data_IF_494963868659
#
_entry.id   IF_494963868659
#
_cell.length_a   1.000
_cell.length_b   1.000
_cell.length_c   1.000
_cell.angle_alpha   90.00
_cell.angle_beta   90.00
_cell.angle_gamma   90.00
#
_symmetry.space_group_name_H-M   'P 1'
#
loop_
_entity.id
_entity.type
_entity.pdbx_description
1 polymer ?
#
# COMPACT_ATOMS: atom_id res chain seq x y z
N UNK A 1 -44.74 -32.34 40.65
CA UNK A 1 -43.32 -32.48 40.33
C UNK A 1 -43.32 -31.84 39.14
N UNK A 2 -42.72 -30.36 39.29
CA UNK A 2 -42.44 -29.80 38.41
C UNK A 2 -41.11 -29.85 37.47
N UNK A 3 -40.87 -30.23 36.02
CA UNK A 3 -39.04 -30.43 36.06
C UNK A 3 -38.94 -28.57 35.28
N UNK A 4 -38.33 -28.36 35.30
CA UNK A 4 -37.92 -27.10 34.71
C UNK A 4 -36.57 -27.49 33.39
N UNK A 5 -36.92 -27.42 32.41
CA UNK A 5 -35.66 -27.44 31.27
C UNK A 5 -35.19 -26.10 31.48
N UNK A 6 -33.90 -26.36 31.31
CA UNK A 6 -33.10 -25.01 31.60
C UNK A 6 -32.61 -25.05 29.64
N UNK A 7 -32.91 -24.18 28.95
CA UNK A 7 -32.84 -24.05 27.64
C UNK A 7 -31.25 -23.89 27.81
N UNK A 8 -29.92 -24.02 27.41
CA UNK A 8 -28.49 -23.25 27.07
C UNK A 8 -28.27 -22.87 25.52
N UNK A 9 -28.73 -21.02 25.59
CA UNK A 9 -28.26 -20.29 24.41
C UNK A 9 -27.00 -20.91 24.45
N UNK A 10 -26.36 -21.37 23.51
CA UNK A 10 -24.71 -21.65 23.14
C UNK A 10 -24.95 -20.27 21.76
N UNK A 11 -23.82 -19.40 22.68
CA UNK A 11 -23.17 -18.22 22.19
C UNK A 11 -22.35 -18.42 21.05
N UNK A 12 -22.78 -18.39 19.95
CA UNK A 12 -21.93 -19.00 18.84
C UNK A 12 -20.78 -17.63 18.39
N UNK A 13 -19.48 -17.88 19.39
CA UNK A 13 -18.70 -16.65 19.22
C UNK A 13 -18.14 -17.17 17.42
N UNK A 14 -18.14 -16.30 16.87
CA UNK A 14 -17.61 -16.13 15.34
C UNK A 14 -16.35 -15.42 15.50
N UNK A 15 -15.04 -16.16 14.96
CA UNK A 15 -13.90 -15.49 15.49
C UNK A 15 -13.86 -14.33 14.24
N UNK A 16 -13.69 -12.85 15.08
CA UNK A 16 -13.45 -11.85 13.95
C UNK A 16 -12.46 -12.20 13.08
N UNK A 17 -12.59 -12.16 11.70
CA UNK A 17 -11.20 -12.58 11.06
C UNK A 17 -10.51 -11.05 11.04
N UNK A 18 -9.15 -11.07 11.77
CA UNK A 18 -8.25 -9.90 11.56
C UNK A 18 -8.09 -9.70 10.24
N UNK A 19 -9.01 -8.71 9.74
CA UNK A 19 -8.72 -7.95 8.77
C UNK A 19 -7.60 -6.42 8.92
N UNK A 20 -7.15 -6.46 8.02
CA UNK A 20 -5.97 -5.23 8.14
C UNK A 20 -7.14 -3.84 8.37
N UNK A 21 -6.04 -2.77 8.66
CA UNK A 21 -6.94 -1.33 8.98
C UNK A 21 -6.98 -0.91 7.86
N UNK A 22 -8.26 -0.42 7.32
CA UNK A 22 -8.03 0.43 6.47
C UNK A 22 -8.00 1.95 6.49
N UNK A 23 -6.48 2.66 5.63
CA UNK A 23 -6.12 3.86 5.94
C UNK A 23 -6.62 4.82 4.76
N UNK A 24 -6.90 5.39 5.27
CA UNK A 24 -7.42 7.06 3.96
C UNK A 24 -6.75 7.40 3.59
N UNK A 25 -6.97 6.89 2.22
CA UNK A 25 -6.44 8.10 1.25
C UNK A 25 -6.55 9.69 2.12
N UNK A 26 -5.20 10.37 1.76
CA UNK A 26 -5.03 12.34 2.03
C UNK A 26 -5.87 12.97 0.87
N UNK A 27 -6.41 13.80 1.63
CA UNK A 27 -7.04 15.00 0.76
C UNK A 27 -6.16 15.37 -0.64
N UNK A 28 -5.14 16.08 -0.49
CA UNK A 28 -4.17 15.98 -1.14
C UNK A 28 -2.60 15.70 -0.89
N UNK A 29 -2.08 15.91 -2.15
CA UNK A 29 -0.44 15.46 -2.14
C UNK A 29 0.54 16.43 -1.59
N UNK A 30 0.89 16.70 -0.42
CA UNK A 30 1.64 17.61 0.11
C UNK A 30 2.78 16.67 0.40
N UNK A 31 4.22 17.32 0.86
CA UNK A 31 5.51 17.11 1.44
C UNK A 31 4.88 16.19 2.29
N UNK A 32 4.53 16.40 3.07
CA UNK A 32 4.07 15.84 5.04
C UNK A 32 3.37 14.28 4.62
N UNK A 33 2.87 14.16 3.59
CA UNK A 33 1.86 12.76 3.26
C UNK A 33 3.82 11.91 3.01
N UNK A 34 4.99 12.55 2.80
CA UNK A 34 5.89 11.84 2.18
C UNK A 34 7.09 11.82 3.64
N UNK A 35 6.56 12.12 4.73
CA UNK A 35 6.71 12.39 5.88
C UNK A 35 7.51 10.36 6.30
N UNK A 36 7.08 9.87 6.38
CA UNK A 36 7.57 8.29 6.79
C UNK A 36 8.56 7.61 6.00
N UNK A 37 8.47 8.38 4.72
CA UNK A 37 9.06 7.80 3.21
C UNK A 37 10.70 8.46 3.35
N UNK A 38 10.08 9.40 3.87
CA UNK A 38 11.47 10.33 4.23
C UNK A 38 12.23 9.79 5.52
N UNK A 39 11.59 9.82 6.69
CA UNK A 39 12.23 8.62 7.47
C UNK A 39 12.96 7.48 6.91
N UNK A 40 12.55 6.38 6.03
CA UNK A 40 12.92 5.03 5.94
C UNK A 40 14.14 5.51 4.79
N UNK A 41 13.90 6.79 4.01
CA UNK A 41 15.57 7.28 3.56
C UNK A 41 16.69 7.48 3.94
N UNK A 42 16.66 8.39 5.19
CA UNK A 42 17.40 8.97 5.88
C UNK A 42 17.76 7.61 6.90
N UNK A 43 17.05 6.50 7.43
CA UNK A 43 17.51 5.65 8.79
C UNK A 43 18.30 4.26 7.35
N UNK A 44 17.89 4.45 6.34
CA UNK A 44 18.72 3.40 5.35
C UNK A 44 18.29 1.76 6.06
N UNK A 45 17.12 1.58 6.36
CA UNK A 45 17.32 -0.04 7.15
C UNK A 45 17.31 -1.30 6.11
N UNK A 46 17.85 -2.10 6.60
CA UNK A 46 17.69 -3.37 5.72
C UNK A 46 16.10 -4.20 6.35
N UNK A 47 15.88 -4.15 5.21
CA UNK A 47 14.76 -5.37 4.59
C UNK A 47 13.54 -3.82 4.52
N UNK A 48 12.47 -4.28 5.06
CA UNK A 48 10.99 -3.87 4.95
C UNK A 48 10.49 -2.97 5.77
N UNK A 49 10.15 -1.62 5.25
CA UNK A 49 9.57 -0.80 6.41
C UNK A 49 7.62 -0.79 6.02
N UNK A 50 7.33 -1.47 7.18
CA UNK A 50 5.88 -1.70 7.21
C UNK A 50 5.23 -0.09 7.39
N UNK A 51 3.94 0.04 6.67
CA UNK A 51 3.03 0.94 7.23
C UNK A 51 3.20 2.39 5.99
N UNK A 52 4.03 2.35 5.04
CA UNK A 52 4.87 3.59 4.14
C UNK A 52 4.21 4.07 3.19
N UNK A 53 3.36 5.68 3.42
CA UNK A 53 2.72 6.35 2.28
C UNK A 53 4.02 6.92 1.64
N UNK A 54 3.16 7.32 0.21
CA UNK A 54 3.88 7.97 -0.34
C UNK A 54 2.73 8.61 -1.25
N UNK A 55 3.22 10.02 -1.75
CA UNK A 55 2.04 10.86 -2.50
C UNK A 55 3.51 11.46 -3.71
N UNK A 56 3.05 11.84 -5.25
CA UNK A 56 3.75 12.51 -6.00
C UNK A 56 2.77 12.39 -7.52
N UNK A 57 3.71 13.23 -8.08
CA UNK A 57 3.58 12.85 -9.76
C UNK A 57 4.09 11.67 -10.49
N UNK A 58 3.11 11.19 -11.59
CA UNK A 58 3.72 9.76 -12.13
C UNK A 58 4.74 10.50 -13.59
N UNK A 59 6.24 9.97 -13.33
CA UNK A 59 6.69 10.27 -14.62
C UNK A 59 6.12 8.96 -15.83
N UNK A 60 5.35 8.07 -15.36
CA UNK A 60 4.74 6.75 -16.21
C UNK A 60 4.72 5.43 -15.40
N UNK A 61 4.59 4.85 -16.46
CA UNK A 61 4.36 3.08 -15.91
C UNK A 61 5.25 1.91 -17.06
N UNK A 62 6.05 1.44 -16.64
CA UNK A 62 6.26 -0.04 -16.82
C UNK A 62 5.94 -1.22 -16.90
N UNK A 63 6.21 -2.23 -17.76
CA UNK A 63 5.50 -3.51 -17.09
C UNK A 63 6.76 -4.30 -16.81
N UNK A 64 6.84 -4.61 -15.94
CA UNK A 64 7.65 -6.36 -15.22
C UNK A 64 6.52 -7.48 -15.40
N UNK A 65 6.83 -7.93 -16.91
CA UNK A 65 6.13 -9.41 -17.04
C UNK A 65 7.26 -10.38 -16.67
N UNK A 66 7.27 -11.34 -15.97
CA UNK A 66 7.83 -12.88 -15.61
C UNK A 66 8.83 -12.09 -14.25
N UNK A 67 8.96 -13.77 -13.99
CA UNK A 67 9.66 -13.43 -12.87
C UNK A 67 8.90 -14.85 -11.59
N UNK A 68 9.16 -15.29 -10.69
CA UNK A 68 8.68 -16.23 -9.69
C UNK A 68 7.69 -15.89 -8.61
N UNK A 69 6.89 -14.09 -8.56
CA UNK A 69 6.06 -13.51 -8.01
C UNK A 69 5.09 -13.03 -9.49
N UNK A 70 5.63 -13.44 -10.77
CA UNK A 70 4.68 -12.79 -11.53
C UNK A 70 4.51 -11.21 -12.21
N UNK A 71 3.73 -11.20 -13.02
CA UNK A 71 3.29 -9.53 -13.49
C UNK A 71 3.24 -8.72 -12.57
N UNK A 72 4.37 -7.54 -12.99
CA UNK A 72 4.03 -6.59 -11.93
C UNK A 72 3.68 -4.89 -13.11
N UNK A 73 2.99 -4.19 -12.66
CA UNK A 73 2.88 -2.89 -13.08
C UNK A 73 3.75 -1.95 -12.34
N UNK A 74 4.79 -1.38 -12.70
CA UNK A 74 5.90 -0.13 -11.86
C UNK A 74 5.68 1.09 -12.04
N UNK A 75 4.76 1.67 -11.66
CA UNK A 75 4.67 3.26 -11.52
C UNK A 75 6.13 3.95 -10.83
N UNK A 76 6.29 4.38 -11.67
CA UNK A 76 7.32 5.15 -11.18
C UNK A 76 6.81 7.17 -10.89
N UNK A 77 7.27 7.29 -9.69
CA UNK A 77 6.93 8.89 -8.95
C UNK A 77 7.74 9.78 -8.89
N UNK A 78 7.65 11.20 -9.28
CA UNK A 78 8.49 11.95 -8.33
C UNK A 78 7.70 12.38 -7.25
N UNK A 79 8.23 12.54 -5.91
CA UNK A 79 7.53 12.77 -4.61
C UNK A 79 8.23 13.65 -3.85
N UNK A 80 8.28 14.92 -3.78
CA UNK A 80 8.63 15.99 -2.57
C UNK A 80 9.07 15.51 -1.20
N UNK A 81 9.76 15.15 -1.18
CA UNK A 81 9.89 14.97 0.65
C UNK A 81 9.63 16.20 1.65
N UNK A 82 9.31 16.47 2.66
CA UNK A 82 9.13 17.33 3.65
C UNK A 82 10.51 18.85 3.56
N UNK A 83 11.42 18.16 4.03
CA UNK A 83 12.78 19.07 3.59
C UNK A 83 12.86 19.50 2.11
N UNK A 84 11.74 19.57 1.48
CA UNK A 84 11.96 19.72 -0.09
C UNK A 84 12.33 19.33 -1.38
N UNK A 85 13.45 18.58 -0.67
CA UNK A 85 14.21 17.28 -1.67
C UNK A 85 12.97 16.34 -2.75
N UNK A 86 13.36 16.59 -3.58
CA UNK A 86 12.45 15.54 -5.16
C UNK A 86 13.05 14.35 -4.95
N UNK A 87 12.31 13.09 -4.94
CA UNK A 87 13.11 11.74 -4.76
C UNK A 87 12.38 10.94 -6.07
N UNK A 88 13.09 10.12 -6.74
CA UNK A 88 12.28 9.12 -7.36
C UNK A 88 11.93 7.68 -6.69
N UNK A 89 10.90 7.48 -6.53
CA UNK A 89 10.16 6.39 -5.75
C UNK A 89 9.43 5.27 -7.13
N UNK A 90 9.61 4.03 -6.82
CA UNK A 90 8.82 2.73 -7.59
C UNK A 90 8.02 2.69 -6.65
N UNK A 91 6.23 2.36 -7.47
CA UNK A 91 5.52 1.75 -6.88
C UNK A 91 4.98 0.16 -7.30
N UNK A 92 5.07 -0.66 -6.66
CA UNK A 92 5.04 -1.78 -7.76
C UNK A 92 3.78 -2.84 -7.28
N UNK A 93 2.80 -2.56 -8.28
CA UNK A 93 1.46 -3.43 -7.88
C UNK A 93 1.53 -4.80 -8.50
N UNK A 94 1.01 -5.87 -7.70
CA UNK A 94 1.34 -7.19 -8.43
C UNK A 94 -0.39 -7.09 -9.53
N UNK A 95 -0.42 -7.35 -10.72
CA UNK A 95 -1.16 -7.62 -11.13
C UNK A 95 -1.99 -8.97 -10.75
N UNK A 96 -1.73 -9.90 -10.53
CA UNK A 96 -2.46 -10.94 -9.72
C UNK A 96 -3.56 -10.67 -8.75
N UNK A 97 -3.16 -9.91 -7.93
CA UNK A 97 -3.82 -9.68 -6.35
C UNK A 97 -4.67 -8.62 -7.24
N UNK A 98 -4.39 -7.55 -7.55
CA UNK A 98 -5.01 -6.01 -7.67
C UNK A 98 -5.40 -6.34 -9.55
N UNK A 99 -5.11 -6.56 -10.23
CA UNK A 99 -4.96 -6.18 -11.48
C UNK A 99 -4.28 -5.27 -11.93
N UNK A 100 -4.19 -5.07 -13.37
CA UNK A 100 -3.39 -4.06 -13.77
C UNK A 100 -3.59 -2.57 -13.39
N UNK A 101 -2.93 -1.75 -12.70
CA UNK A 101 -2.55 -0.03 -12.71
C UNK A 101 -2.08 0.24 -13.43
N UNK A 102 -2.19 1.61 -14.23
CA UNK A 102 -1.10 2.76 -15.18
C UNK A 102 -1.70 4.02 -14.26
N UNK A 103 -0.03 4.86 -14.60
CA UNK A 103 -0.39 5.91 -14.20
C UNK A 103 0.37 6.93 -15.62
N UNK A 104 0.03 7.75 -16.26
CA UNK A 104 0.27 8.19 -17.27
C UNK A 104 1.05 9.46 -16.72
N UNK A 105 2.25 9.89 -17.65
CA UNK A 105 3.09 10.91 -17.07
C UNK A 105 2.31 12.67 -16.91
N UNK A 106 2.59 12.50 -15.74
CA UNK A 106 2.25 13.62 -14.84
C UNK A 106 0.60 13.85 -14.14
N UNK A 107 0.09 12.10 -14.12
CA UNK A 107 -0.85 11.51 -13.14
C UNK A 107 -0.66 11.92 -12.05
N UNK A 108 -1.69 12.32 -10.80
CA UNK A 108 -1.37 12.18 -9.19
C UNK A 108 -1.21 10.88 -8.86
N UNK A 109 -0.74 10.43 -8.23
CA UNK A 109 -0.60 8.77 -7.48
C UNK A 109 -0.40 8.98 -5.50
N UNK A 110 -1.23 8.38 -5.15
CA UNK A 110 -0.75 8.31 -3.75
C UNK A 110 -0.58 6.39 -4.08
N UNK A 111 0.36 5.99 -2.73
CA UNK A 111 0.40 5.28 -3.06
C UNK A 111 0.54 4.26 -1.04
N UNK A 112 0.06 3.76 -0.62
CA UNK A 112 0.68 2.54 0.78
C UNK A 112 0.52 1.18 1.07
N UNK A 113 1.90 1.01 1.36
CA UNK A 113 2.34 -0.30 1.66
C UNK A 113 3.41 -0.64 2.09
N UNK A 114 4.18 -1.52 1.90
CA UNK A 114 5.47 -1.79 2.28
C UNK A 114 6.74 -0.80 1.51
N UNK A 115 7.33 -0.34 2.60
CA UNK A 115 8.59 0.88 1.89
C UNK A 115 9.59 -0.40 2.27
N UNK A 116 10.57 0.05 1.30
CA UNK A 116 11.82 -0.68 1.18
C UNK A 116 13.09 0.31 0.38
N UNK A 117 14.31 0.24 0.65
CA UNK A 117 15.40 1.05 0.15
C UNK A 117 15.47 0.18 -0.93
N UNK A 118 15.79 1.09 -2.28
CA UNK A 118 16.12 0.87 -3.63
C UNK A 118 17.38 1.11 -4.26
N UNK A 119 17.95 0.94 -5.36
CA UNK A 119 19.18 1.43 -6.05
C UNK A 119 18.67 1.41 -7.44
N UNK A 120 20.33 1.75 -8.01
CA UNK A 120 19.92 1.86 -9.50
C UNK A 120 19.28 3.35 -10.07
N UNK A 121 19.33 4.51 -9.00
CA UNK A 121 18.80 6.25 -9.32
C UNK A 121 17.28 6.36 -8.68
N UNK A 122 16.42 4.61 -8.25
CA UNK A 122 15.54 5.51 -6.90
C UNK A 122 16.20 5.06 -5.42
N UNK A 123 15.29 6.27 -4.98
CA UNK A 123 15.40 6.40 -3.66
C UNK A 123 15.15 5.36 -2.62
N UNK A 124 13.62 4.75 -3.08
CA UNK A 124 12.52 3.96 -2.51
C UNK A 124 12.07 2.71 -3.40
N UNK A 125 11.35 1.90 -2.87
CA UNK A 125 10.25 1.34 -3.96
C UNK A 125 9.18 1.15 -2.43
N UNK A 126 7.66 0.98 -2.92
CA UNK A 126 6.26 0.98 -2.21
C UNK A 126 5.90 -0.52 -2.84
N UNK A 127 5.55 -1.27 -2.08
CA UNK A 127 5.07 -2.71 -2.43
C UNK A 127 3.84 -2.86 -1.51
N UNK A 128 2.93 -4.50 -1.94
CA UNK A 128 2.05 -4.92 -0.87
C UNK A 128 0.94 -3.47 -0.90
N UNK A 129 0.79 -3.53 -2.02
CA UNK A 129 -0.11 -2.00 -2.52
C UNK A 129 -1.58 -2.69 -2.38
N UNK A 130 -1.72 -3.64 -1.81
CA UNK A 130 -3.14 -4.51 -1.87
C UNK A 130 -3.65 -4.68 -0.36
N UNK A 131 -4.92 -5.69 -0.54
CA UNK A 131 -5.63 -6.02 0.73
C UNK A 131 -4.66 -6.46 1.40
N UNK A 132 -4.53 -6.57 3.00
CA UNK A 132 -3.09 -7.61 3.54
C UNK A 132 -4.00 -8.85 3.32
N UNK A 133 -2.46 -9.59 3.73
CA UNK A 133 -2.45 -10.98 3.52
C UNK A 133 -2.04 -11.77 4.65
N UNK A 134 -1.50 -11.00 5.62
CA UNK A 134 -1.73 -11.53 6.75
C UNK A 134 -1.65 -10.46 8.21
N UNK A 135 -2.02 -10.85 9.05
CA UNK A 135 -2.47 -9.51 10.27
C UNK A 135 -1.83 -8.82 10.63
N UNK A 136 -0.55 -8.85 10.32
CA UNK A 136 0.41 -7.26 10.77
C UNK A 136 0.15 -6.41 10.59
N UNK A 137 -0.55 -6.87 8.78
CA UNK A 137 -0.17 -5.72 7.82
C UNK A 137 -1.74 -4.67 7.96
N UNK A 138 -1.42 -3.64 7.38
CA UNK A 138 -2.24 -2.54 7.36
C UNK A 138 -2.60 -3.22 5.71
N UNK A 139 -4.24 -2.94 5.09
CA UNK A 139 -4.67 -2.99 3.88
C UNK A 139 -3.84 -1.82 3.03
N UNK A 140 -3.40 -2.37 2.24
CA UNK A 140 -2.12 -1.35 1.02
C UNK A 140 -3.37 -0.69 -0.01
N UNK A 141 -3.09 0.05 -0.63
CA UNK A 141 -3.72 0.77 -1.96
C UNK A 141 -2.58 1.39 -2.51
N UNK A 142 -2.86 1.56 -3.94
CA UNK A 142 -2.81 2.79 -4.66
C UNK A 142 -4.31 3.45 -5.36
N UNK A 143 -4.04 4.97 -5.56
CA UNK A 143 -5.01 5.83 -6.32
C UNK A 143 -3.92 6.32 -7.33
N UNK A 144 -4.58 6.50 -8.27
CA UNK A 144 -4.07 7.15 -9.58
C UNK A 144 -5.50 8.07 -9.71
N UNK A 145 -5.06 8.95 -9.82
CA UNK A 145 -6.48 10.45 -10.26
C UNK A 145 -7.36 10.45 -9.57
N UNK A 146 -7.81 10.03 -8.41
CA UNK A 146 -8.62 9.99 -7.47
C UNK A 146 -9.18 8.33 -7.62
N UNK A 147 -8.57 7.38 -8.53
CA UNK A 147 -9.31 6.26 -8.32
C UNK A 147 -8.74 4.85 -7.62
N UNK A 148 -8.98 4.43 -6.67
CA UNK A 148 -8.43 3.65 -5.70
C UNK A 148 -8.08 1.81 -5.65
N UNK A 149 -7.30 1.32 -6.28
CA UNK A 149 -6.96 0.06 -6.34
C UNK A 149 -6.63 -0.66 -5.16
N UNK A 150 -6.88 -1.46 -3.91
CA UNK A 150 -8.26 -2.20 -4.56
C UNK A 150 -9.47 -1.16 -4.07
N UNK A 151 -10.91 -1.01 -4.21
CA UNK A 151 -11.92 -0.47 -4.21
C UNK A 151 -12.15 -0.24 -2.60
N UNK A 152 -11.97 -1.59 -2.16
CA UNK A 152 -12.35 -2.17 -0.86
C UNK A 152 -11.65 -3.61 -0.61
N UNK A 153 -11.34 -3.83 0.79
CA UNK A 153 -10.99 -4.71 1.15
C UNK A 153 -12.20 -6.03 2.34
N UNK A 154 -11.76 -7.38 2.25
CA UNK A 154 -12.67 -8.10 2.32
C UNK A 154 -12.19 -8.73 3.68
#
# INVERSE_FOLDING_TARGET
>A
MAILTFALLGIAFVPASAQGRDIPVPRSCSPQVNTKLQEMIEDQPRGYVENVMVCGIAEGTRVNSGGRHGSHHIITLKAQLPQGRTVRVQVAVNDSLDGPVSALRGDQVFAYGQGYISGGGWAAGIHDVHCATHRTADNGWVVVNGQKTPTFCR
#
